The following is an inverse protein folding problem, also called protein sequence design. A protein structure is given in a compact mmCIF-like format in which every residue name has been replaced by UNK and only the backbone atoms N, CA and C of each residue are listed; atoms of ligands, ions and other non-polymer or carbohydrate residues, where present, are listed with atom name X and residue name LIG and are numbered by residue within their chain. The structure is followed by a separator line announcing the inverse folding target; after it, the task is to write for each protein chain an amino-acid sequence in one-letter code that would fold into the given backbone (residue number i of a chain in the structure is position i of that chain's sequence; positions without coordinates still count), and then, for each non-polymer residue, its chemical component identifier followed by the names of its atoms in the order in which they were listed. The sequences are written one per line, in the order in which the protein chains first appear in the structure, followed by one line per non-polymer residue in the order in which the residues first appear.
data_IF_802968974190
#
_entry.id   IF_802968974190
#
_cell.length_a   1.000
_cell.length_b   1.000
_cell.length_c   1.000
_cell.angle_alpha   90.00
_cell.angle_beta   90.00
_cell.angle_gamma   90.00
#
_symmetry.space_group_name_H-M   'P 1'
#
loop_
_entity.id
_entity.type
_entity.pdbx_description
1 polymer ?
#
# COMPACT_ATOMS: atom_id res chain seq x y z
N UNK A 1 -6.40 -46.01 -25.04
CA UNK A 1 -5.58 -45.14 -25.43
C UNK A 1 -6.48 -43.82 -24.90
N UNK A 2 -6.59 -43.35 -23.61
CA UNK A 2 -7.45 -42.55 -23.23
C UNK A 2 -6.61 -41.43 -23.26
N UNK A 3 -7.12 -40.20 -23.84
CA UNK A 3 -6.79 -38.93 -23.90
C UNK A 3 -6.36 -38.00 -22.36
N UNK A 4 -4.93 -38.24 -22.56
CA UNK A 4 -4.81 -37.39 -21.39
C UNK A 4 -4.90 -36.00 -21.09
N UNK A 5 -4.89 -35.28 -21.93
CA UNK A 5 -5.38 -33.95 -21.94
C UNK A 5 -6.37 -33.12 -21.41
N UNK A 6 -6.53 -32.53 -20.33
CA UNK A 6 -7.38 -31.67 -19.48
C UNK A 6 -7.38 -30.10 -20.14
N UNK A 7 -8.62 -29.67 -20.30
CA UNK A 7 -9.14 -28.32 -20.49
C UNK A 7 -8.97 -27.59 -19.53
N UNK A 8 -8.60 -26.26 -19.12
CA UNK A 8 -8.79 -24.94 -17.74
C UNK A 8 -10.59 -25.53 -17.62
N UNK A 9 -11.43 -25.98 -18.05
CA UNK A 9 -12.72 -26.13 -17.29
C UNK A 9 -12.64 -27.14 -16.77
N UNK A 10 -12.11 -28.46 -17.38
CA UNK A 10 -11.83 -29.83 -16.40
C UNK A 10 -11.11 -29.42 -15.33
N UNK A 11 -9.99 -28.83 -14.95
CA UNK A 11 -9.45 -28.12 -14.12
C UNK A 11 -10.28 -27.79 -13.01
N UNK A 12 -10.90 -26.61 -13.62
CA UNK A 12 -11.86 -25.75 -12.59
C UNK A 12 -12.98 -26.52 -11.79
N UNK A 13 -13.31 -27.43 -12.67
CA UNK A 13 -14.40 -28.56 -12.23
C UNK A 13 -14.04 -29.53 -11.24
N UNK A 14 -12.88 -30.43 -11.39
CA UNK A 14 -11.70 -31.20 -10.66
C UNK A 14 -11.35 -30.47 -9.35
N UNK A 15 -10.93 -29.00 -9.32
CA UNK A 15 -10.36 -28.57 -8.46
C UNK A 15 -11.68 -27.53 -7.74
N UNK A 16 -12.34 -27.24 -8.16
CA UNK A 16 -13.53 -26.22 -7.60
C UNK A 16 -12.89 -25.04 -7.36
N UNK A 17 -12.24 -24.54 -8.67
CA UNK A 17 -11.44 -23.17 -8.52
C UNK A 17 -11.49 -22.31 -9.50
N UNK A 18 -11.67 -21.18 -9.89
CA UNK A 18 -12.08 -20.13 -11.09
C UNK A 18 -10.66 -20.54 -11.88
N UNK A 19 -11.17 -19.81 -12.96
CA UNK A 19 -10.50 -19.85 -14.28
C UNK A 19 -9.18 -18.76 -14.42
N UNK A 20 -9.34 -18.15 -13.21
CA UNK A 20 -8.48 -17.18 -13.05
C UNK A 20 -7.37 -17.16 -12.33
N UNK A 21 -8.09 -18.07 -11.36
CA UNK A 21 -6.67 -19.02 -10.46
C UNK A 21 -6.01 -19.90 -11.54
N UNK A 22 -6.66 -20.61 -12.30
CA UNK A 22 -5.54 -21.66 -13.30
C UNK A 22 -4.67 -20.62 -13.94
N UNK A 23 -5.40 -19.68 -14.23
CA UNK A 23 -4.30 -18.32 -15.66
C UNK A 23 -2.96 -17.83 -13.95
N UNK A 24 -3.61 -17.97 -13.12
CA UNK A 24 -2.56 -17.25 -12.19
C UNK A 24 -1.51 -18.38 -11.83
N UNK A 25 -2.03 -19.83 -11.84
CA UNK A 25 -1.19 -20.75 -11.42
C UNK A 25 0.38 -20.94 -12.54
N UNK A 26 -0.54 -20.57 -14.08
CA UNK A 26 0.47 -20.39 -15.00
C UNK A 26 1.33 -19.42 -14.80
N UNK A 27 1.01 -18.31 -14.74
CA UNK A 27 1.91 -17.10 -14.97
C UNK A 27 2.76 -16.88 -13.56
N UNK A 28 2.13 -17.37 -12.23
CA UNK A 28 2.97 -16.97 -11.31
C UNK A 28 3.41 -18.44 -10.44
N UNK A 29 2.90 -19.07 -10.56
CA UNK A 29 3.71 -20.59 -9.69
C UNK A 29 4.26 -21.36 -11.22
N UNK A 30 4.09 -21.17 -11.89
CA UNK A 30 4.48 -22.46 -13.15
C UNK A 30 4.02 -23.66 -13.54
N UNK A 31 2.84 -23.61 -13.32
CA UNK A 31 1.70 -24.86 -13.62
C UNK A 31 1.93 -25.29 -15.00
N UNK A 32 1.96 -26.59 -15.13
CA UNK A 32 2.36 -27.12 -16.13
C UNK A 32 1.40 -26.91 -17.14
N UNK A 33 1.29 -26.26 -17.93
CA UNK A 33 0.08 -26.04 -19.15
C UNK A 33 0.90 -26.05 -20.99
N UNK A 34 -0.14 -26.93 -21.45
CA UNK A 34 0.68 -26.40 -22.73
C UNK A 34 0.03 -25.87 -23.87
N UNK A 35 0.16 -24.73 -24.78
CA UNK A 35 -0.88 -24.16 -25.70
C UNK A 35 -0.90 -24.74 -26.51
N UNK A 36 -2.14 -25.37 -27.20
CA UNK A 36 -2.16 -26.26 -28.32
C UNK A 36 -3.47 -25.40 -29.19
N UNK A 37 -3.02 -24.77 -29.98
CA UNK A 37 -3.61 -23.70 -30.62
C UNK A 37 -4.28 -22.52 -29.98
N UNK A 38 -5.76 -22.03 -29.70
CA UNK A 38 -6.05 -21.20 -28.69
C UNK A 38 -6.43 -21.39 -27.71
N UNK A 39 -5.99 -22.89 -27.42
CA UNK A 39 -6.28 -23.62 -25.56
C UNK A 39 -5.23 -23.82 -24.77
N UNK A 40 -5.10 -23.48 -23.55
CA UNK A 40 -4.66 -23.95 -22.49
C UNK A 40 -5.43 -25.96 -22.58
N UNK A 41 -4.08 -26.63 -22.69
CA UNK A 41 -3.91 -28.07 -22.95
C UNK A 41 -3.21 -28.51 -21.09
N UNK A 42 -3.74 -29.10 -20.89
CA UNK A 42 -2.70 -29.88 -19.32
C UNK A 42 -2.30 -31.35 -19.42
N UNK A 43 -1.37 -31.53 -19.28
CA UNK A 43 -1.42 -33.13 -19.08
C UNK A 43 -1.52 -33.99 -17.78
N UNK A 44 -2.31 -34.39 -17.66
CA UNK A 44 -3.22 -35.18 -16.27
C UNK A 44 -1.68 -35.82 -15.16
N UNK A 45 -1.05 -36.37 -15.59
CA UNK A 45 0.11 -36.60 -14.86
C UNK A 45 0.66 -35.80 -14.33
N UNK A 46 1.09 -34.75 -15.08
CA UNK A 46 2.46 -33.67 -14.95
C UNK A 46 1.71 -32.65 -13.89
N UNK A 47 0.39 -32.56 -14.08
CA UNK A 47 -0.83 -31.44 -13.63
C UNK A 47 -1.01 -32.32 -11.85
N UNK A 48 -1.42 -33.47 -11.94
CA UNK A 48 -1.70 -34.38 -10.62
C UNK A 48 -0.36 -34.21 -9.89
N UNK A 49 0.94 -34.87 -10.71
CA UNK A 49 2.48 -34.33 -9.77
C UNK A 49 2.63 -33.14 -9.02
N UNK A 50 2.64 -32.02 -10.22
CA UNK A 50 2.42 -30.47 -9.78
C UNK A 50 2.27 -30.36 -8.45
N UNK A 51 0.27 -30.85 -8.31
CA UNK A 51 -0.83 -30.36 -7.09
C UNK A 51 0.20 -31.15 -5.85
N UNK A 52 0.38 -32.23 -6.21
CA UNK A 52 1.26 -33.07 -5.20
C UNK A 52 2.68 -32.47 -4.77
N UNK A 53 3.09 -32.03 -5.30
CA UNK A 53 4.71 -31.45 -5.12
C UNK A 53 4.43 -29.70 -4.42
N UNK A 54 3.36 -28.92 -5.10
CA UNK A 54 3.26 -27.49 -4.51
C UNK A 54 2.15 -27.43 -4.05
N UNK A 55 1.26 -28.20 -3.81
CA UNK A 55 0.19 -27.93 -2.93
C UNK A 55 -0.20 -26.95 -2.78
N UNK A 56 -0.98 -26.18 -4.13
CA UNK A 56 -1.14 -24.68 -3.79
C UNK A 56 -2.11 -23.90 -2.27
N UNK A 57 -1.22 -22.96 -2.06
CA UNK A 57 -2.04 -22.53 -0.32
C UNK A 57 -3.47 -22.42 -0.66
N UNK A 58 -4.16 -22.02 -1.92
CA UNK A 58 -5.65 -22.21 -1.80
C UNK A 58 -6.59 -23.36 -2.08
N UNK A 59 -5.71 -24.11 -1.85
CA UNK A 59 -6.83 -25.99 -1.55
C UNK A 59 -6.65 -26.09 0.24
N UNK A 60 -5.89 -25.18 0.76
CA UNK A 60 -5.55 -25.17 2.37
C UNK A 60 -6.97 -24.29 2.71
N UNK A 61 -7.27 -23.54 2.15
CA UNK A 61 -8.68 -22.10 2.36
C UNK A 61 -9.83 -22.72 1.88
N UNK A 62 -10.72 -23.51 2.52
CA UNK A 62 -11.86 -23.52 2.55
C UNK A 62 -12.45 -21.70 2.71
N UNK A 63 -13.23 -21.50 1.82
CA UNK A 63 -13.91 -20.25 1.57
C UNK A 63 -13.56 -19.00 2.49
N UNK A 64 -12.39 -18.74 1.36
CA UNK A 64 -12.05 -17.07 1.56
C UNK A 64 -12.53 -16.41 0.16
N UNK A 65 -13.85 -15.78 0.72
CA UNK A 65 -14.35 -15.28 -0.34
C UNK A 65 -13.20 -13.86 -0.03
N UNK A 66 -12.87 -13.58 -1.49
CA UNK A 66 -11.91 -12.42 -1.50
C UNK A 66 -12.19 -11.29 -0.88
N UNK A 67 -12.01 -10.96 0.02
CA UNK A 67 -12.05 -9.99 0.95
C UNK A 67 -12.34 -8.89 0.34
N UNK A 68 -13.36 -8.30 0.31
CA UNK A 68 -12.71 -7.00 -1.12
C UNK A 68 -12.32 -5.94 0.24
N UNK A 69 -11.46 -5.11 0.00
CA UNK A 69 -10.39 -4.33 0.72
C UNK A 69 -11.07 -3.23 0.75
N UNK A 70 -11.69 -3.00 1.58
CA UNK A 70 -12.53 -1.85 2.58
C UNK A 70 -11.59 -0.67 2.05
N UNK A 71 -12.33 0.27 2.15
CA UNK A 71 -11.16 1.93 2.20
C UNK A 71 -11.26 2.07 3.75
N UNK A 72 -10.57 2.62 3.81
CA UNK A 72 -10.22 3.20 5.71
C UNK A 72 -9.77 4.28 5.56
N UNK A 73 -10.79 5.74 6.06
CA UNK A 73 -10.49 6.95 5.85
C UNK A 73 -9.84 7.23 7.08
N UNK A 74 -9.40 6.33 7.87
CA UNK A 74 -8.90 6.96 9.47
C UNK A 74 -7.99 7.51 9.18
N UNK A 75 -6.84 7.52 8.42
CA UNK A 75 -5.95 8.51 8.34
C UNK A 75 -6.37 10.27 8.59
N UNK A 76 -7.39 10.53 8.84
CA UNK A 76 -7.66 11.74 9.36
C UNK A 76 -7.89 12.20 10.51
N UNK A 77 -7.37 11.25 11.59
CA UNK A 77 -7.09 11.21 12.89
C UNK A 77 -5.63 11.91 13.24
N UNK A 78 -4.94 11.58 12.24
CA UNK A 78 -3.65 12.47 12.49
C UNK A 78 -2.51 12.90 11.01
N UNK A 79 -2.07 14.24 11.05
CA UNK A 79 -1.67 14.81 9.57
C UNK A 79 -0.41 14.09 9.41
N UNK A 80 0.61 14.20 8.74
CA UNK A 80 1.86 13.68 8.57
C UNK A 80 2.94 12.96 9.82
N UNK A 81 2.57 13.88 11.32
CA UNK A 81 2.61 13.06 12.34
C UNK A 81 4.64 12.80 12.65
N UNK A 82 5.08 13.41 11.90
CA UNK A 82 6.73 13.57 11.58
C UNK A 82 7.58 13.77 12.74
N UNK A 83 7.51 14.70 13.71
CA UNK A 83 8.25 14.89 14.69
C UNK A 83 7.65 12.92 15.65
N UNK A 84 6.50 12.90 15.69
CA UNK A 84 6.34 11.84 16.89
C UNK A 84 6.90 10.56 15.89
N UNK A 85 6.79 10.26 14.68
CA UNK A 85 7.46 9.16 13.80
C UNK A 85 8.63 9.26 13.96
N UNK A 86 9.99 10.10 13.88
CA UNK A 86 11.19 10.11 14.12
C UNK A 86 11.18 9.65 15.95
N UNK A 87 10.81 10.26 16.38
CA UNK A 87 10.26 9.80 18.04
C UNK A 87 10.54 8.49 18.17
N UNK A 88 8.92 8.12 17.87
CA UNK A 88 8.58 6.36 17.89
C UNK A 88 9.57 5.40 17.01
N UNK A 89 10.39 6.03 15.68
CA UNK A 89 10.96 4.88 15.02
C UNK A 89 12.49 4.76 15.65
N UNK A 90 13.17 5.78 16.10
CA UNK A 90 14.23 5.99 17.15
C UNK A 90 14.24 4.59 18.28
N UNK A 91 13.36 4.66 19.06
CA UNK A 91 12.85 4.40 20.02
C UNK A 91 12.90 2.54 19.58
N UNK A 92 11.84 2.84 18.60
CA UNK A 92 12.00 1.04 18.30
C UNK A 92 12.88 0.24 17.46
N UNK A 93 13.44 1.01 17.23
CA UNK A 93 15.40 1.07 16.41
C UNK A 93 16.04 0.55 17.88
N UNK A 94 15.84 1.02 18.95
CA UNK A 94 17.16 0.67 20.12
C UNK A 94 16.08 -1.00 20.85
N UNK A 95 14.60 -0.83 20.74
CA UNK A 95 13.97 -1.86 21.71
C UNK A 95 13.30 -2.81 21.13
N UNK A 96 12.96 -2.64 19.47
CA UNK A 96 12.92 -3.52 18.76
C UNK A 96 11.40 -4.58 19.25
N UNK A 97 10.37 -3.57 20.12
CA UNK A 97 9.34 -4.27 20.42
C UNK A 97 8.32 -2.88 20.60
N UNK A 98 7.56 -3.41 20.05
CA UNK A 98 6.13 -2.04 19.50
C UNK A 98 5.30 -1.87 20.95
N UNK A 99 4.93 -3.05 21.98
CA UNK A 99 4.38 -2.82 22.78
C UNK A 99 5.06 -2.20 24.12
N UNK A 100 6.54 -2.73 24.18
CA UNK A 100 7.22 -1.76 24.79
C UNK A 100 7.29 -0.27 24.64
N UNK A 101 7.31 -0.07 23.07
CA UNK A 101 7.84 1.29 22.49
C UNK A 101 6.31 2.04 23.04
N UNK A 102 5.36 1.74 22.72
CA UNK A 102 3.85 2.18 23.25
C UNK A 102 4.15 2.31 24.79
N UNK A 103 4.25 1.91 26.14
CA UNK A 103 4.25 1.78 26.98
C UNK A 103 5.81 2.78 27.71
N UNK A 104 6.61 2.62 26.91
CA UNK A 104 7.49 3.99 27.73
C UNK A 104 7.18 5.41 26.92
N UNK A 105 6.77 5.19 25.55
CA UNK A 105 6.01 6.64 24.99
C UNK A 105 5.17 7.22 25.34
N UNK A 106 4.01 6.77 26.28
CA UNK A 106 2.92 6.85 27.03
C UNK A 106 3.75 7.61 28.47
N UNK A 107 4.30 6.43 29.44
CA UNK A 107 4.67 6.85 30.73
C UNK A 107 5.75 7.87 30.41
N UNK A 108 6.30 8.74 29.95
CA UNK A 108 7.21 9.45 29.43
C UNK A 108 6.72 10.36 28.86
N UNK A 109 5.78 10.53 28.53
CA UNK A 109 5.06 11.93 27.81
C UNK A 109 5.70 12.18 26.60
N UNK A 110 6.41 11.18 25.76
CA UNK A 110 7.89 11.57 25.26
C UNK A 110 6.97 12.24 23.65
N UNK A 111 5.97 12.16 23.42
CA UNK A 111 5.03 12.79 22.16
C UNK A 111 4.92 14.72 23.01
N UNK A 112 5.49 14.70 24.07
CA UNK A 112 4.55 15.89 24.65
C UNK A 112 3.28 16.65 24.46
N UNK A 113 2.19 15.50 24.17
CA UNK A 113 0.90 16.02 24.12
C UNK A 113 0.61 16.78 25.22
N UNK A 114 -0.51 17.14 25.12
CA UNK A 114 -1.18 18.21 26.41
C UNK A 114 -2.29 16.99 27.09
N UNK A 115 -2.52 15.64 26.63
CA UNK A 115 -3.43 14.42 27.17
C UNK A 115 -3.03 13.54 27.17
N UNK A 116 -2.81 12.91 28.25
CA UNK A 116 -2.71 11.03 27.93
C UNK A 116 -3.47 10.38 26.76
N UNK A 117 -4.75 10.86 26.70
CA UNK A 117 -5.58 10.07 25.41
C UNK A 117 -4.74 10.44 24.20
N UNK A 118 -4.59 12.27 23.91
CA UNK A 118 -3.80 12.29 22.90
C UNK A 118 -2.73 11.44 22.48
N UNK A 119 -1.53 11.69 23.70
CA UNK A 119 -0.55 10.70 23.32
C UNK A 119 -0.45 9.29 23.09
N UNK A 120 -1.84 8.64 23.96
CA UNK A 120 -2.06 7.08 23.08
C UNK A 120 -2.69 7.03 21.59
N UNK A 121 -3.58 8.05 21.58
CA UNK A 121 -4.47 8.21 19.75
C UNK A 121 -3.02 8.41 18.67
N UNK A 122 -1.99 9.13 19.34
CA UNK A 122 -0.93 9.43 17.97
C UNK A 122 0.01 8.25 18.10
N UNK A 123 0.43 8.02 19.42
CA UNK A 123 1.31 6.77 19.57
C UNK A 123 0.78 5.32 18.44
N UNK A 124 -0.61 5.47 19.12
CA UNK A 124 -1.05 4.36 18.23
C UNK A 124 -1.03 4.43 16.87
N UNK A 125 -1.74 5.39 16.12
CA UNK A 125 -1.38 6.07 14.42
C UNK A 125 0.04 5.85 14.09
N UNK A 126 1.02 6.73 14.56
CA UNK A 126 2.36 6.68 14.40
C UNK A 126 2.73 5.04 14.03
N UNK A 127 2.71 3.99 15.28
CA UNK A 127 2.86 2.82 15.11
C UNK A 127 2.83 1.79 14.21
N UNK A 128 1.04 2.53 13.81
CA UNK A 128 0.85 1.65 12.54
C UNK A 128 0.92 1.63 11.34
N UNK A 129 1.68 3.01 11.04
CA UNK A 129 2.25 3.45 9.87
C UNK A 129 3.51 2.88 9.87
N UNK A 130 4.46 3.31 10.97
CA UNK A 130 5.73 2.82 10.82
C UNK A 130 6.00 1.08 10.53
N UNK A 131 5.32 0.59 11.42
CA UNK A 131 4.95 -0.87 10.92
C UNK A 131 4.98 -1.54 9.59
N UNK A 132 4.92 -0.83 8.48
CA UNK A 132 4.40 -0.70 7.27
C UNK A 132 5.63 -0.24 6.33
N UNK A 133 6.59 -0.11 7.50
CA UNK A 133 7.71 0.02 7.00
C UNK A 133 8.79 -1.22 7.22
N UNK A 134 9.85 -1.37 6.35
CA UNK A 134 10.74 -2.54 6.68
C UNK A 134 11.65 -2.13 7.60
N UNK A 135 12.73 -3.23 7.99
CA UNK A 135 13.40 -2.62 9.07
C UNK A 135 14.58 -1.77 8.68
N UNK A 136 15.22 -2.15 7.57
CA UNK A 136 16.19 -1.33 6.86
C UNK A 136 15.75 0.20 6.67
N UNK A 137 14.18 0.34 5.77
CA UNK A 137 13.61 1.95 6.07
C UNK A 137 13.21 2.37 7.43
N UNK A 138 13.51 1.69 8.37
CA UNK A 138 13.06 2.47 9.71
C UNK A 138 14.30 3.05 10.27
N UNK A 139 15.23 2.41 9.65
CA UNK A 139 16.89 2.55 9.63
C UNK A 139 17.07 4.14 8.90
N UNK A 140 16.67 4.00 7.46
CA UNK A 140 17.18 5.48 6.56
C UNK A 140 16.14 6.46 6.97
N UNK A 141 14.77 6.39 7.74
CA UNK A 141 14.60 7.20 8.17
C UNK A 141 14.74 8.35 9.22
N UNK A 142 15.59 7.34 10.43
CA UNK A 142 16.49 7.89 10.97
C UNK A 142 17.59 8.78 10.73
N UNK A 143 18.14 8.13 9.41
CA UNK A 143 19.81 8.60 8.87
C UNK A 143 19.82 9.85 8.03
N UNK A 144 18.60 9.75 7.35
CA UNK A 144 18.47 10.75 6.06
C UNK A 144 18.02 12.08 6.28
N UNK A 145 18.01 12.73 5.13
CA UNK A 145 17.29 13.92 5.39
C UNK A 145 16.22 14.57 5.67
N UNK A 146 15.55 15.63 6.48
CA UNK A 146 14.25 15.53 6.34
C UNK A 146 13.50 15.81 5.47
N UNK A 147 14.01 15.89 4.15
CA UNK A 147 12.73 15.48 2.61
C UNK A 147 13.32 13.99 2.50
N UNK A 148 13.84 12.99 2.56
CA UNK A 148 13.67 11.65 2.45
C UNK A 148 12.80 10.90 3.73
N UNK A 149 12.76 11.81 4.56
CA UNK A 149 12.45 11.77 6.06
C UNK A 149 10.93 11.84 5.67
N UNK A 150 10.38 12.77 5.32
CA UNK A 150 8.94 13.16 4.30
C UNK A 150 8.73 12.13 3.72
N UNK A 151 9.51 11.40 2.56
CA UNK A 151 8.82 10.98 1.44
C UNK A 151 8.83 9.49 2.33
N UNK A 152 9.67 8.88 3.10
CA UNK A 152 9.33 7.29 4.01
C UNK A 152 8.32 7.46 4.53
N UNK A 153 7.64 8.68 5.20
CA UNK A 153 6.38 8.76 6.18
C UNK A 153 5.30 8.83 5.22
N UNK A 154 5.61 9.62 4.30
CA UNK A 154 4.44 9.36 3.34
C UNK A 154 4.25 7.78 2.62
N UNK A 155 5.24 7.11 2.30
CA UNK A 155 4.90 5.82 1.86
C UNK A 155 4.59 5.26 2.73
N UNK A 156 4.99 5.42 4.17
CA UNK A 156 4.33 4.53 5.34
C UNK A 156 2.89 4.54 5.46
N UNK A 157 2.18 6.20 4.91
CA UNK A 157 0.68 6.48 4.90
C UNK A 157 0.19 5.38 3.54
N UNK A 158 0.99 5.79 2.83
CA UNK A 158 0.14 5.02 1.10
C UNK A 158 0.11 3.58 1.66
N UNK A 159 1.03 3.35 2.18
CA UNK A 159 0.85 1.67 2.64
C UNK A 159 -0.07 1.29 3.56
N UNK A 160 0.12 1.71 4.48
CA UNK A 160 -1.20 2.17 5.75
C UNK A 160 -2.60 2.29 4.69
N UNK A 161 -2.28 2.96 4.33
CA UNK A 161 -4.15 3.63 3.60
C UNK A 161 -4.35 3.71 2.06
N UNK A 162 -5.03 2.22 1.28
CA UNK A 162 -5.11 2.40 0.12
C UNK A 162 -5.70 3.44 -0.48
N UNK A 163 -6.51 4.08 -0.02
CA UNK A 163 -7.62 5.30 -0.83
C UNK A 163 -6.33 6.32 -0.98
N UNK A 164 -5.00 7.08 -0.16
CA UNK A 164 -3.77 7.52 -0.23
C UNK A 164 -2.93 6.61 -1.53
N UNK A 165 -2.71 5.95 -1.14
CA UNK A 165 -1.98 5.28 -2.13
C UNK A 165 -2.79 5.59 -3.31
N UNK A 166 -3.81 5.51 -3.99
CA UNK A 166 -4.18 5.17 -5.13
C UNK A 166 -4.42 6.83 -5.96
N UNK A 167 -5.06 7.61 -4.41
CA UNK A 167 -4.91 9.11 -4.72
C UNK A 167 -3.44 9.07 -5.15
N UNK A 168 -2.27 8.92 -4.59
CA UNK A 168 -1.18 8.95 -4.77
C UNK A 168 -0.72 8.26 -6.36
N UNK A 169 -1.07 7.99 -7.05
CA UNK A 169 -0.99 7.04 -7.94
C UNK A 169 -1.59 7.68 -9.20
N UNK A 170 -2.77 7.63 -9.03
CA UNK A 170 -4.15 7.94 -10.05
C UNK A 170 -4.29 10.16 -10.26
N UNK A 171 -3.68 10.70 -9.16
CA UNK A 171 -4.17 11.84 -9.23
C UNK A 171 -2.42 12.50 -9.62
N UNK A 172 -1.57 12.73 -8.28
CA UNK A 172 -0.53 13.43 -7.68
C UNK A 172 0.30 13.16 -8.95
N UNK A 173 0.69 11.54 -9.24
CA UNK A 173 1.71 11.12 -10.01
C UNK A 173 1.53 11.64 -11.23
N UNK A 174 -0.25 11.16 -11.67
CA UNK A 174 -0.72 11.20 -12.89
C UNK A 174 -0.86 12.83 -13.59
N UNK A 175 -0.96 13.87 -13.07
CA UNK A 175 -0.84 15.06 -12.91
C UNK A 175 0.71 15.86 -13.30
N UNK A 176 1.45 14.81 -12.25
CA UNK A 176 3.11 15.53 -12.49
C UNK A 176 3.11 14.96 -14.44
N UNK A 177 3.21 13.75 -14.34
CA UNK A 177 3.66 13.08 -15.93
C UNK A 177 3.03 13.61 -16.95
N UNK A 178 1.63 14.47 -16.77
CA UNK A 178 0.95 15.07 -17.51
C UNK A 178 1.56 16.57 -17.60
N UNK A 179 2.44 17.33 -16.87
CA UNK A 179 2.74 18.54 -16.81
C UNK A 179 1.78 19.51 -16.14
N UNK A 180 0.89 18.70 -15.17
CA UNK A 180 0.15 19.75 -14.72
C UNK A 180 0.22 19.14 -13.27
N UNK A 181 1.20 20.99 -13.06
CA UNK A 181 2.08 21.11 -11.65
C UNK A 181 1.11 21.74 -10.80
N UNK A 182 -0.41 21.84 -10.92
CA UNK A 182 -1.26 22.41 -9.43
C UNK A 182 -2.07 21.23 -9.34
N UNK A 183 -2.30 20.52 -8.36
CA UNK A 183 -2.96 19.59 -7.84
C UNK A 183 -4.88 20.50 -6.74
N UNK A 184 -5.32 20.47 -6.84
CA UNK A 184 -6.41 20.97 -6.47
C UNK A 184 -7.87 20.44 -5.45
N UNK A 185 -8.25 20.95 -4.59
CA UNK A 185 -9.56 20.30 -3.93
C UNK A 185 -10.34 19.37 -5.14
N UNK A 186 -10.72 20.27 -6.13
CA UNK A 186 -11.62 19.21 -7.22
C UNK A 186 -11.31 18.27 -7.32
N UNK A 187 -10.04 17.60 -8.14
CA UNK A 187 -9.26 16.82 -8.72
C UNK A 187 -9.72 15.74 -7.34
N UNK A 188 -9.69 15.91 -5.92
CA UNK A 188 -9.70 14.79 -4.47
C UNK A 188 -11.16 14.81 -5.00
N UNK A 189 -11.99 15.80 -5.39
CA UNK A 189 -13.77 15.29 -5.56
C UNK A 189 -13.69 14.48 -6.46
N UNK A 190 -13.26 14.57 -7.73
CA UNK A 190 -13.46 14.02 -8.76
C UNK A 190 -13.15 12.64 -8.66
N UNK A 191 -11.60 12.21 -8.07
CA UNK A 191 -11.57 11.19 -7.75
C UNK A 191 -12.34 10.87 -6.66
N UNK A 192 -12.37 11.00 -5.52
CA UNK A 192 -13.50 9.93 -4.35
C UNK A 192 -15.19 9.91 -4.63
N UNK A 193 -15.07 10.92 -5.92
CA UNK A 193 -16.34 10.53 -6.94
C UNK A 193 -16.27 8.96 -7.87
N UNK A 194 -14.91 9.16 -8.47
CA UNK A 194 -15.09 8.01 -8.77
C UNK A 194 -14.82 6.66 -8.14
N UNK A 195 -14.13 6.55 -7.11
CA UNK A 195 -14.48 5.82 -6.03
C UNK A 195 -15.62 5.47 -5.80
N UNK A 196 -16.58 6.17 -5.35
CA UNK A 196 -17.91 5.49 -5.08
C UNK A 196 -18.69 4.42 -6.29
N UNK A 197 -18.51 4.82 -7.23
CA UNK A 197 -19.14 3.88 -8.30
C UNK A 197 -18.22 2.11 -7.72
N UNK A 198 -17.00 2.04 -7.03
CA UNK A 198 -16.42 0.45 -7.25
C UNK A 198 -16.43 0.18 -5.80
N UNK A 199 -16.80 1.36 -4.91
CA UNK A 199 -17.09 1.39 -3.26
C UNK A 199 -18.16 1.75 -2.65
N UNK A 200 -18.48 0.73 -2.21
CA UNK A 200 -20.35 0.79 -2.29
C UNK A 200 -19.93 1.89 -0.54
N UNK A 201 -19.16 1.43 0.40
CA UNK A 201 -19.03 1.97 1.85
C UNK A 201 -18.35 3.22 1.54
N UNK A 202 -18.41 4.26 0.45
CA UNK A 202 -17.19 5.50 0.54
C UNK A 202 -19.14 5.98 0.15
N UNK A 203 -19.98 5.61 -0.37
CA UNK A 203 -21.65 6.38 -0.75
C UNK A 203 -21.81 6.83 0.53
N UNK A 204 -21.40 5.74 1.75
CA UNK A 204 -22.00 5.82 3.33
C UNK A 204 -21.26 7.41 3.93
N UNK A 205 -20.36 7.67 3.44
CA UNK A 205 -19.18 8.85 4.09
C UNK A 205 -19.81 9.86 4.15
N UNK A 206 -20.17 10.85 5.21
CA UNK A 206 -20.44 12.07 5.59
C UNK A 206 -19.50 13.07 4.53
N UNK A 207 -20.27 14.19 4.38
CA UNK A 207 -19.55 15.37 3.40
C UNK A 207 -18.68 15.58 4.23
N UNK A 208 -18.80 15.98 5.69
CA UNK A 208 -17.85 16.37 6.83
C UNK A 208 -16.52 15.90 6.72
N UNK A 209 -16.58 14.50 6.90
CA UNK A 209 -15.78 13.43 6.90
C UNK A 209 -14.81 13.44 5.52
N UNK A 210 -15.52 13.31 4.12
CA UNK A 210 -14.55 14.04 3.11
C UNK A 210 -13.94 14.73 3.19
N UNK A 211 -14.54 15.92 3.38
CA UNK A 211 -13.86 17.67 3.67
C UNK A 211 -12.43 17.22 4.48
N UNK A 212 -12.71 17.04 5.84
CA UNK A 212 -11.88 16.33 6.52
C UNK A 212 -10.59 15.61 5.71
N UNK A 213 -11.02 14.54 5.23
CA UNK A 213 -9.77 13.65 4.47
C UNK A 213 -8.83 14.64 3.31
N UNK A 214 -10.12 15.10 2.27
CA UNK A 214 -9.05 16.36 1.60
C UNK A 214 -8.53 17.35 2.44
N UNK A 215 -8.55 17.86 3.56
CA UNK A 215 -7.75 18.55 4.16
C UNK A 215 -6.49 18.28 4.75
N UNK A 216 -6.68 16.54 5.68
CA UNK A 216 -5.43 15.97 5.68
C UNK A 216 -4.71 15.52 4.73
N UNK A 217 -5.09 14.75 4.23
CA UNK A 217 -4.45 14.33 3.03
C UNK A 217 -3.68 15.84 2.23
N UNK A 218 -4.17 17.18 1.99
CA UNK A 218 -3.18 17.61 1.21
C UNK A 218 -2.56 18.41 2.40
N UNK A 219 -2.56 18.71 3.51
CA UNK A 219 -1.75 19.08 4.52
C UNK A 219 -0.33 17.79 4.77
N UNK A 220 -0.54 16.21 4.36
CA UNK A 220 0.38 15.63 4.38
C UNK A 220 1.66 15.72 3.02
N UNK A 221 0.68 15.98 2.17
CA UNK A 221 1.47 16.24 0.96
C UNK A 221 2.59 17.35 1.05
N UNK A 222 1.81 18.26 1.70
CA UNK A 222 2.32 19.66 2.17
C UNK A 222 3.93 18.91 3.18
N UNK A 223 3.46 18.44 4.09
CA UNK A 223 4.10 18.32 5.15
C UNK A 223 5.64 17.51 4.35
N UNK A 224 5.18 16.29 4.20
CA UNK A 224 6.09 15.80 2.79
C UNK A 224 7.14 15.89 2.01
N UNK A 225 6.35 17.14 1.77
CA UNK A 225 7.54 18.24 0.73
C UNK A 225 6.74 17.86 -1.14
N UNK A 226 5.79 17.19 -1.26
CA UNK A 226 5.09 16.81 -1.97
C UNK A 226 4.71 18.11 -3.18
N UNK A 227 4.23 19.03 -2.00
CA UNK A 227 2.95 20.07 -2.41
C UNK A 227 3.71 21.21 -1.95
N UNK A 228 3.32 22.60 -2.76
CA UNK A 228 3.53 23.91 -1.84
C UNK A 228 2.78 24.30 -1.41
N UNK A 229 2.43 25.50 -0.54
CA UNK A 229 1.77 25.83 0.08
C UNK A 229 0.44 26.75 -0.81
N UNK A 230 1.03 26.85 -1.78
CA UNK A 230 -0.02 27.11 -3.16
C UNK A 230 -0.88 25.62 -4.12
N UNK A 231 -0.26 24.38 -3.38
CA UNK A 231 -0.64 23.53 -4.01
C UNK A 231 -0.05 23.50 -5.62
N UNK A 232 1.30 23.45 -5.89
CA UNK A 232 1.90 22.79 -6.89
C UNK A 232 2.82 21.72 -6.79
N UNK A 233 2.77 20.86 -7.44
CA UNK A 233 3.35 19.41 -7.71
C UNK A 233 5.16 19.65 -7.18
N UNK A 234 5.95 19.03 -6.15
CA UNK A 234 7.05 19.12 -6.25
C UNK A 234 7.97 17.70 -6.91
N UNK A 235 8.74 17.62 -7.62
CA UNK A 235 8.70 16.46 -8.33
C UNK A 235 9.64 15.97 -6.68
N UNK A 236 9.45 14.47 -6.79
CA UNK A 236 10.17 13.68 -5.22
C UNK A 236 11.64 13.31 -5.81
N UNK A 237 12.82 14.01 -5.22
CA UNK A 237 14.46 13.95 -5.32
C UNK A 237 14.48 12.40 -4.35
N UNK A 238 14.56 11.48 -5.06
CA UNK A 238 14.86 10.24 -4.71
C UNK A 238 16.07 10.17 -4.87
N UNK A 239 17.27 9.61 -3.40
CA UNK A 239 18.46 9.07 -3.17
C UNK A 239 19.03 7.87 -3.92
N UNK A 240 19.65 7.57 -4.93
CA UNK A 240 19.67 6.15 -4.71
C UNK A 240 20.34 5.44 -3.80
N UNK A 241 20.26 5.54 -2.73
CA UNK A 241 20.30 4.94 -1.44
C UNK A 241 18.70 4.04 -0.96
N UNK A 242 17.67 5.25 -1.55
CA UNK A 242 16.16 5.18 -0.81
C UNK A 242 15.89 4.46 -2.23
N UNK A 243 15.94 4.81 -3.61
CA UNK A 243 15.84 4.20 -4.58
C UNK A 243 15.78 2.36 -4.44
N UNK A 244 17.22 1.89 -4.48
CA UNK A 244 17.52 0.88 -3.77
C UNK A 244 16.98 0.10 -2.92
N UNK A 245 16.19 0.97 -2.00
CA UNK A 245 15.57 0.33 -0.50
C UNK A 245 14.09 0.30 -1.52
N UNK A 246 13.52 0.74 -1.77
CA UNK A 246 12.20 0.92 -2.58
C UNK A 246 11.71 -0.43 -3.70
N UNK A 247 13.24 -0.32 -4.68
CA UNK A 247 12.65 -1.45 -5.55
C UNK A 247 13.10 -2.52 -5.00
N UNK A 248 13.44 -2.98 -3.76
CA UNK A 248 13.92 -4.44 -3.14
C UNK A 248 12.58 -4.56 -2.31
N UNK A 249 11.58 -3.60 -1.95
CA UNK A 249 10.53 -4.21 -1.26
C UNK A 249 9.14 -4.48 -2.14
N UNK A 250 9.39 -3.46 -2.92
CA UNK A 250 7.79 -3.93 -4.53
C UNK A 250 8.25 -2.92 -5.30
N UNK A 251 8.21 -3.08 -6.47
CA UNK A 251 8.02 -2.20 -7.75
C UNK A 251 6.87 -1.23 -7.63
N UNK A 252 6.04 -0.97 -6.91
CA UNK A 252 4.72 -0.13 -7.22
C UNK A 252 4.91 0.83 -5.69
N UNK A 253 5.52 0.80 -5.35
CA UNK A 253 5.69 1.82 -4.14
C UNK A 253 7.02 3.11 -4.66
N UNK A 254 7.90 3.10 -5.82
CA UNK A 254 7.72 4.00 -6.67
C UNK A 254 6.82 5.17 -7.01
N UNK A 255 6.03 4.91 -7.63
CA UNK A 255 4.35 5.16 -8.26
C UNK A 255 3.79 6.20 -7.32
N UNK A 256 4.06 6.07 -5.27
CA UNK A 256 3.46 6.88 -4.97
C UNK A 256 4.11 8.53 -4.78
N UNK A 257 5.08 8.73 -5.93
CA UNK A 257 6.15 9.59 -5.72
C UNK A 257 5.69 10.54 -7.07
N UNK A 258 5.76 11.66 -7.05
CA UNK A 258 5.75 12.82 -8.53
C UNK A 258 7.31 13.16 -8.89
N UNK A 259 7.55 11.11 -9.50
CA UNK A 259 8.65 11.23 -9.75
C UNK A 259 9.01 10.47 -11.52
N UNK A 260 9.85 10.46 -12.14
CA UNK A 260 10.15 10.36 -13.73
C UNK A 260 11.32 9.17 -13.46
N UNK A 261 10.82 8.30 -13.96
CA UNK A 261 11.72 7.20 -14.09
C UNK A 261 12.76 7.34 -15.35
N UNK A 262 14.52 7.81 -14.88
CA UNK A 262 15.03 8.02 -16.24
C UNK A 262 15.38 6.79 -16.39
N UNK A 263 15.15 6.19 -17.51
CA UNK A 263 15.25 4.76 -18.39
C UNK A 263 17.08 4.79 -18.15
#
# INVERSE_FOLDING_TARGET
MENFWLSTNDICKKLRIRRNTVYRWISKHGMPAHRIGRFWKFQKDELDLWIELNRPLSLQQGKQTAKKKTYSLSFTAGDLLFRESLVVASLFLDIRDWNLVREKVVANNLLQAKTLSTTKRICGEVCSRLKMLSQNELELLTETTIQEQGYLLWLAICRRYKFVAEFAVEVLRERYLSLKNSLNYEDFNFFFSKKIECHQELAKVSQRTIDKSRQVLFRMMRQAGLLTTENEINVALLSPRLLNELAENSHPDIFVFPYFEVG
#
